data_IF_038699933431
#
_entry.id   IF_038699933431
#
_cell.length_a   1.000
_cell.length_b   1.000
_cell.length_c   1.000
_cell.angle_alpha   90.00
_cell.angle_beta   90.00
_cell.angle_gamma   90.00
#
_symmetry.space_group_name_H-M   'P 1'
#
loop_
_entity.id
_entity.type
_entity.pdbx_description
1 polymer ?
#
# COMPACT_ATOMS: atom_id res chain seq x y z
N UNK A 1 3.28 -3.09 -19.58
CA UNK A 1 2.49 -4.25 -18.85
C UNK A 1 2.70 -4.43 -17.65
N UNK A 2 1.62 -4.15 -16.67
CA UNK A 2 1.72 -4.36 -15.61
C UNK A 2 1.50 -6.08 -15.40
N UNK A 3 2.38 -6.73 -15.02
CA UNK A 3 2.22 -8.37 -14.93
C UNK A 3 1.16 -8.06 -14.00
N UNK A 4 0.06 -8.22 -13.86
CA UNK A 4 -1.12 -8.43 -12.97
C UNK A 4 -1.00 -10.22 -12.70
N UNK A 5 0.43 -10.48 -11.56
CA UNK A 5 -0.06 -11.77 -11.58
C UNK A 5 -0.85 -12.53 -11.21
N UNK A 6 -1.53 -13.44 -12.34
CA UNK A 6 -2.87 -14.49 -11.76
C UNK A 6 -2.71 -14.68 -10.42
N UNK A 7 -1.27 -14.67 -9.65
CA UNK A 7 -0.99 -15.21 -8.86
C UNK A 7 -1.36 -14.39 -7.70
N UNK A 8 -1.77 -13.26 -7.81
CA UNK A 8 -2.10 -12.23 -6.61
C UNK A 8 -3.04 -12.11 -5.96
N UNK A 9 -4.12 -12.01 -6.97
CA UNK A 9 -5.88 -12.18 -6.72
C UNK A 9 -6.26 -12.71 -5.21
N UNK A 10 -4.98 -13.56 -4.36
CA UNK A 10 -5.78 -13.03 -3.06
C UNK A 10 -6.92 -11.97 -2.12
N UNK A 11 -7.57 -12.90 -0.91
CA UNK A 11 -8.00 -11.83 -0.44
C UNK A 11 -8.01 -10.99 0.16
N UNK A 12 -6.79 -10.50 0.69
CA UNK A 12 -5.66 -9.82 1.54
C UNK A 12 -5.93 -8.19 1.08
N UNK A 13 -5.85 -6.96 1.77
CA UNK A 13 -5.64 -5.70 1.06
C UNK A 13 -4.77 -5.01 2.22
N UNK A 14 -4.01 -4.00 1.61
CA UNK A 14 -3.42 -3.01 2.92
C UNK A 14 -4.13 -1.76 2.54
N UNK A 15 -5.10 -1.44 3.54
CA UNK A 15 -5.78 -0.47 3.84
C UNK A 15 -5.27 0.76 4.61
N UNK A 16 -5.25 2.14 4.33
CA UNK A 16 -4.56 3.19 5.11
C UNK A 16 -6.68 3.60 5.29
N UNK A 17 -6.57 3.03 6.85
CA UNK A 17 -7.92 3.37 7.21
C UNK A 17 -7.60 3.78 8.94
N UNK A 18 -7.99 4.88 9.67
CA UNK A 18 -7.76 5.56 10.80
C UNK A 18 -6.31 6.04 10.43
N UNK A 19 -5.21 5.50 11.70
CA UNK A 19 -4.12 5.67 12.30
C UNK A 19 -2.92 5.25 10.99
N UNK A 20 -3.68 4.33 10.15
CA UNK A 20 -2.58 4.36 9.21
C UNK A 20 -2.72 4.84 7.55
N UNK A 21 -3.23 6.11 7.60
CA UNK A 21 -3.65 6.51 6.20
C UNK A 21 -2.11 7.36 6.17
N UNK A 22 -1.92 8.21 4.64
CA UNK A 22 -0.70 9.10 4.13
C UNK A 22 -1.48 10.56 4.87
N UNK A 23 0.66 10.57 5.30
CA UNK A 23 0.17 12.22 5.95
C UNK A 23 1.31 12.73 5.75
N UNK A 24 1.47 13.51 5.79
CA UNK A 24 2.89 15.01 5.55
C UNK A 24 2.73 15.92 6.66
N UNK A 25 3.46 15.86 7.25
CA UNK A 25 3.57 17.08 8.65
C UNK A 25 2.29 16.51 9.37
N UNK A 26 1.68 15.48 9.85
CA UNK A 26 0.88 15.08 10.77
C UNK A 26 -0.75 15.56 10.08
N UNK A 27 -0.25 15.62 8.72
CA UNK A 27 -1.90 16.21 8.09
C UNK A 27 -2.27 14.92 7.06
N UNK A 28 -3.41 14.40 6.95
CA UNK A 28 -3.62 14.20 5.62
C UNK A 28 -3.39 14.30 4.27
N UNK A 29 -3.03 13.60 3.33
CA UNK A 29 -2.11 13.87 1.97
C UNK A 29 -2.33 12.87 1.17
N UNK A 30 -2.45 13.60 -0.05
CA UNK A 30 -2.33 12.81 -1.33
C UNK A 30 -0.93 12.10 -2.12
N UNK A 31 -0.38 10.97 -2.11
CA UNK A 31 0.79 10.36 -2.23
C UNK A 31 0.36 9.25 -3.01
N UNK A 32 1.70 8.95 -3.86
CA UNK A 32 1.45 7.40 -5.09
C UNK A 32 1.68 6.57 -3.29
N UNK A 33 1.25 5.51 -3.16
CA UNK A 33 1.43 4.20 -3.03
C UNK A 33 1.93 3.08 -3.37
N UNK A 34 3.34 2.70 -3.55
CA UNK A 34 3.63 1.47 -3.73
C UNK A 34 3.56 0.07 -3.06
N UNK A 35 3.46 -1.19 -3.67
CA UNK A 35 3.26 -2.18 -3.25
C UNK A 35 3.98 -3.05 -4.12
N UNK A 36 5.36 -3.98 -3.07
CA UNK A 36 6.23 -4.35 -4.19
C UNK A 36 6.46 -5.69 -3.23
N UNK A 37 6.10 -6.85 -4.20
CA UNK A 37 6.65 -8.17 -3.42
C UNK A 37 8.14 -8.28 -2.54
N UNK A 38 8.04 -8.92 -1.44
CA UNK A 38 9.24 -8.77 -0.80
C UNK A 38 10.60 -9.60 -1.41
N UNK A 39 10.24 -10.95 -2.05
CA UNK A 39 10.79 -12.09 -2.33
C UNK A 39 11.68 -11.51 -3.73
N UNK A 40 11.11 -10.15 -4.35
CA UNK A 40 11.64 -9.82 -5.79
C UNK A 40 11.36 -8.70 -6.47
N UNK A 41 11.12 -7.82 -5.19
CA UNK A 41 11.15 -6.40 -5.70
C UNK A 41 9.84 -6.18 -6.93
N UNK A 42 9.20 -7.00 -6.93
CA UNK A 42 7.91 -6.58 -8.23
C UNK A 42 7.06 -5.71 -7.69
N UNK A 43 6.93 -4.22 -8.20
CA UNK A 43 5.93 -3.98 -7.79
C UNK A 43 4.52 -4.81 -8.56
N UNK A 44 3.34 -4.73 -7.81
CA UNK A 44 2.33 -5.64 -7.70
C UNK A 44 1.19 -5.08 -7.69
N UNK A 45 1.27 -4.08 -6.80
CA UNK A 45 -0.19 -2.80 -6.50
C UNK A 45 0.16 -1.58 -6.87
N UNK A 46 -0.08 -0.76 -7.31
CA UNK A 46 0.17 0.67 -6.75
C UNK A 46 -1.57 1.66 -6.79
N UNK A 47 -1.50 2.59 -6.28
CA UNK A 47 -2.64 3.71 -6.05
C UNK A 47 -2.12 4.83 -5.57
N UNK A 48 -3.13 6.29 -6.05
CA UNK A 48 -3.33 7.18 -5.14
C UNK A 48 -3.60 6.96 -3.68
N UNK A 49 -3.36 7.37 -2.74
CA UNK A 49 -3.93 7.90 -1.42
C UNK A 49 -4.98 9.00 -1.83
N UNK A 50 -5.96 9.00 -1.28
CA UNK A 50 -7.39 10.36 -0.99
C UNK A 50 -6.61 11.65 -0.46
N UNK A 51 -7.07 12.72 -0.72
CA UNK A 51 -7.18 13.96 -0.06
C UNK A 51 -7.06 13.36 1.34
N UNK A 52 -7.95 12.87 2.16
CA UNK A 52 -8.30 12.34 3.11
C UNK A 52 -7.05 11.23 4.22
N UNK A 53 -6.01 11.34 3.49
CA UNK A 53 -5.15 10.42 3.34
C UNK A 53 -5.00 8.74 3.40
N UNK A 54 -6.62 8.21 2.98
CA UNK A 54 -7.09 7.18 2.91
C UNK A 54 -6.30 5.93 1.35
N UNK A 55 -6.14 5.29 1.22
CA UNK A 55 -5.72 4.04 0.50
C UNK A 55 -6.42 2.62 0.43
N UNK A 56 -6.49 2.08 -0.95
CA UNK A 56 -6.89 0.83 -1.20
C UNK A 56 -5.82 -0.36 -1.75
N UNK A 57 -4.95 -1.13 -1.42
CA UNK A 57 -4.34 -1.83 -2.21
C UNK A 57 -5.01 -3.30 -2.00
N UNK A 58 -5.95 -3.30 -3.09
CA UNK A 58 -6.87 -4.60 -2.91
C UNK A 58 -5.81 -5.55 -3.54
N UNK A 59 -6.49 -7.72 -3.31
CA UNK A 59 -6.13 -8.50 -4.19
C UNK A 59 -4.53 -8.87 -3.61
N UNK A 60 -4.53 -8.96 -2.57
CA UNK A 60 -2.88 -9.40 -2.18
C UNK A 60 -2.74 -10.89 -1.77
N UNK A 61 -2.10 -11.65 -1.59
CA UNK A 61 -1.89 -13.16 -1.42
C UNK A 61 -1.70 -12.54 0.30
N UNK A 62 -1.94 -13.40 1.56
CA UNK A 62 -2.39 -13.08 2.48
C UNK A 62 -1.19 -13.90 2.92
N UNK A 63 -0.38 -15.34 2.55
CA UNK A 63 0.54 -16.00 3.07
C UNK A 63 1.77 -15.26 2.32
N UNK A 64 2.28 -14.23 1.84
CA UNK A 64 3.20 -13.61 1.00
C UNK A 64 3.65 -11.73 1.65
N UNK A 65 4.98 -11.93 1.98
CA UNK A 65 5.15 -10.68 2.82
C UNK A 65 5.50 -9.55 1.33
N UNK A 66 5.30 -8.44 1.46
CA UNK A 66 5.34 -7.25 1.01
C UNK A 66 6.24 -5.79 1.49
N UNK A 67 6.67 -4.91 0.65
CA UNK A 67 6.64 -3.70 1.35
C UNK A 67 6.15 -2.73 0.98
N UNK A 68 5.07 -1.88 1.50
CA UNK A 68 4.39 -0.95 1.14
C UNK A 68 4.73 0.59 1.30
N UNK A 69 4.97 1.54 0.34
CA UNK A 69 5.95 2.84 0.17
C UNK A 69 4.89 3.63 -0.10
N UNK A 70 4.85 4.52 0.87
CA UNK A 70 4.09 6.40 0.23
C UNK A 70 5.69 6.79 -0.50
N UNK A 71 5.45 7.63 -1.58
CA UNK A 71 6.35 7.85 -1.92
C UNK A 71 5.88 9.63 -2.84
N UNK A 72 6.95 10.55 -1.94
CA UNK A 72 5.90 12.39 -2.15
C UNK A 72 6.85 12.62 -3.86
N UNK A 73 5.33 13.01 -4.53
CA UNK A 73 5.73 13.53 -5.87
C UNK A 73 6.00 14.75 -6.33
N UNK A 74 6.12 15.51 -4.75
CA UNK A 74 6.83 16.93 -4.50
C UNK A 74 8.20 17.12 -4.42
N UNK A 75 9.36 15.63 -4.15
CA UNK A 75 10.69 15.85 -4.02
C UNK A 75 10.97 16.96 -2.48
N UNK A 76 9.64 16.62 -1.73
CA UNK A 76 9.99 17.45 -0.74
C UNK A 76 10.37 16.39 0.60
N UNK A 77 9.50 15.61 0.68
CA UNK A 77 10.06 14.35 1.74
C UNK A 77 10.86 13.18 1.26
N UNK A 78 11.11 12.18 1.91
CA UNK A 78 12.34 10.99 1.97
C UNK A 78 10.29 10.36 2.00
N UNK A 79 10.75 8.97 0.93
CA UNK A 79 9.56 8.18 0.99
C UNK A 79 9.69 7.19 2.77
N UNK A 80 8.21 7.16 2.94
CA UNK A 80 7.98 6.14 3.97
C UNK A 80 7.36 4.36 3.33
N UNK A 81 8.05 3.86 4.37
CA UNK A 81 8.23 2.57 3.75
C UNK A 81 8.18 1.69 5.40
N UNK A 82 7.29 0.32 4.84
CA UNK A 82 6.93 -0.12 5.67
C UNK A 82 7.05 -1.69 5.02
N UNK A 83 8.52 -2.78 5.47
CA UNK A 83 8.71 -3.44 5.26
C UNK A 83 8.28 -5.00 6.19
N UNK A 84 8.42 -6.18 5.95
CA UNK A 84 7.90 -7.35 6.21
C UNK A 84 6.59 -7.07 6.27
N UNK A 85 5.42 -6.45 5.91
CA UNK A 85 3.83 -6.52 6.53
C UNK A 85 3.21 -7.59 5.53
N UNK A 86 2.30 -8.16 6.09
CA UNK A 86 1.51 -9.07 5.55
C UNK A 86 -0.26 -8.17 5.19
N UNK A 87 -0.49 -8.52 4.05
CA UNK A 87 -2.22 -7.53 4.06
C UNK A 87 -2.98 -8.70 5.14
N UNK A 88 -3.90 -7.38 5.33
CA UNK A 88 -5.09 -7.99 6.46
C UNK A 88 -6.29 -8.98 5.35
N UNK A 89 -6.47 -10.27 6.03
CA UNK A 89 -7.43 -11.25 5.66
C UNK A 89 -8.71 -11.22 5.60
N UNK A 90 -9.21 -9.55 6.55
CA UNK A 90 -10.49 -9.50 6.44
C UNK A 90 -10.63 -7.95 6.41
N UNK A 91 -11.41 -7.56 6.47
CA UNK A 91 -12.04 -6.56 5.99
C UNK A 91 -11.84 -5.69 7.39
N UNK A 92 -12.34 -4.82 7.74
CA UNK A 92 -12.24 -3.83 9.05
C UNK A 92 -13.54 -4.13 8.92
N UNK A 93 -13.95 -4.80 10.71
CA UNK A 93 -15.20 -4.14 10.63
C UNK A 93 -15.62 -3.01 10.98
N UNK A 94 -17.25 -2.77 10.65
CA UNK A 94 -17.72 -1.27 10.59
C UNK A 94 -17.68 -0.62 11.74
#
# INVERSE_FOLDING_TARGET
MLLKDYLNGGSGYFAGTAGGIVTVDGRPASRRVLCLRRDNFRLVRDTWSKEDGTYLLPHLNPKLDYIVMAVDHEARWEPVAWDWVKPADSAPSP
#
